data_IF_581140479821
#
_entry.id   IF_581140479821
#
_cell.length_a   1.000
_cell.length_b   1.000
_cell.length_c   1.000
_cell.angle_alpha   90.00
_cell.angle_beta   90.00
_cell.angle_gamma   90.00
#
_symmetry.space_group_name_H-M   'P 1'
#
loop_
_entity.id
_entity.type
_entity.pdbx_description
1 polymer ?
#
# COMPACT_ATOMS: atom_id res chain seq x y z
N UNK A 1 4.39 8.68 22.75
CA UNK A 1 3.16 9.13 21.40
C UNK A 1 4.18 9.29 20.19
N UNK A 2 4.17 8.45 19.25
CA UNK A 2 4.56 8.34 18.03
C UNK A 2 4.89 9.65 17.65
N UNK A 3 5.93 9.74 16.71
CA UNK A 3 6.44 11.26 16.00
C UNK A 3 5.83 11.04 14.52
N UNK A 4 4.96 11.91 14.15
CA UNK A 4 4.01 11.81 12.93
C UNK A 4 5.07 12.14 11.65
N UNK A 5 5.72 13.27 12.06
CA UNK A 5 6.41 13.86 10.84
C UNK A 5 7.70 13.23 10.81
N UNK A 6 8.59 12.43 11.75
CA UNK A 6 9.29 11.43 11.66
C UNK A 6 8.88 9.92 10.78
N UNK A 7 7.01 9.56 10.92
CA UNK A 7 7.13 8.34 9.93
C UNK A 7 6.91 9.12 8.91
N UNK A 8 6.42 9.97 8.40
CA UNK A 8 5.96 10.13 7.21
C UNK A 8 7.74 10.56 6.54
N UNK A 9 8.53 11.25 7.26
CA UNK A 9 9.59 11.44 6.69
C UNK A 9 10.45 9.90 6.71
N UNK A 10 10.56 8.96 6.83
CA UNK A 10 10.75 7.36 6.64
C UNK A 10 10.09 6.95 5.92
N UNK A 11 8.58 6.96 5.55
CA UNK A 11 7.79 6.56 4.54
C UNK A 11 8.02 7.15 3.13
N UNK A 12 8.24 8.43 3.57
CA UNK A 12 8.85 9.41 1.86
C UNK A 12 9.98 8.60 1.51
N UNK A 13 10.69 8.70 2.43
CA UNK A 13 12.18 8.40 2.17
C UNK A 13 12.56 6.69 1.17
N UNK A 14 11.59 6.00 2.17
CA UNK A 14 11.49 4.43 1.48
C UNK A 14 11.07 4.96 -0.01
N UNK A 15 9.72 5.52 -0.24
CA UNK A 15 9.51 5.46 -1.70
C UNK A 15 10.43 6.11 -2.72
N UNK A 16 11.46 7.00 -2.18
CA UNK A 16 12.50 7.53 -2.97
C UNK A 16 13.52 6.32 -3.22
N UNK A 17 13.36 5.13 -2.31
CA UNK A 17 14.92 4.22 -2.59
C UNK A 17 14.27 3.32 -3.70
N UNK A 18 12.74 2.94 -3.58
CA UNK A 18 11.94 2.20 -4.34
C UNK A 18 12.15 2.72 -6.05
N UNK A 19 12.05 4.32 -6.06
CA UNK A 19 12.04 5.13 -7.31
C UNK A 19 13.77 4.64 -7.74
N UNK A 20 14.90 4.81 -7.33
CA UNK A 20 16.06 4.73 -7.47
C UNK A 20 16.04 3.38 -8.37
N UNK A 21 15.35 2.45 -7.96
CA UNK A 21 15.56 0.90 -8.95
C UNK A 21 14.61 0.68 -10.02
N UNK A 22 13.22 1.83 -9.35
CA UNK A 22 12.58 1.83 -10.69
C UNK A 22 12.70 1.19 -11.87
N UNK A 23 12.44 0.57 -12.74
CA UNK A 23 12.46 0.70 -14.31
C UNK A 23 11.94 1.24 -15.16
N UNK A 24 12.37 2.36 -15.45
CA UNK A 24 11.82 3.17 -16.24
C UNK A 24 13.08 3.44 -17.26
N UNK A 25 12.51 3.85 -18.67
CA UNK A 25 13.63 3.79 -19.82
C UNK A 25 14.29 2.91 -20.19
N UNK A 26 14.31 1.71 -20.35
CA UNK A 26 14.78 0.33 -20.17
C UNK A 26 15.79 -0.38 -19.38
N UNK A 27 16.48 0.11 -18.08
CA UNK A 27 16.23 -0.61 -16.94
C UNK A 27 15.79 -1.45 -16.83
N UNK A 28 16.67 -2.95 -16.54
CA UNK A 28 15.95 -3.81 -15.27
C UNK A 28 16.04 -4.14 -14.19
N UNK A 29 15.06 -4.32 -13.39
CA UNK A 29 15.58 -4.44 -11.79
C UNK A 29 15.84 -6.50 -12.05
N UNK A 30 16.15 -6.95 -10.83
CA UNK A 30 16.59 -8.59 -10.83
C UNK A 30 15.13 -8.50 -9.94
N UNK A 31 14.57 -9.66 -10.54
CA UNK A 31 13.53 -9.99 -9.56
C UNK A 31 13.68 -11.71 -10.00
N UNK A 32 12.72 -12.50 -8.56
CA UNK A 32 12.55 -13.85 -8.72
C UNK A 32 10.94 -13.84 -8.57
N UNK A 33 10.04 -15.35 -8.48
CA UNK A 33 9.05 -15.46 -8.25
C UNK A 33 9.08 -16.35 -6.47
N UNK A 34 8.46 -15.94 -5.68
CA UNK A 34 8.32 -16.42 -4.15
C UNK A 34 7.63 -18.26 -4.39
N UNK A 35 6.82 -17.53 -5.51
CA UNK A 35 6.14 -19.37 -5.52
C UNK A 35 4.65 -18.62 -6.28
N UNK A 36 3.45 -19.78 -6.62
CA UNK A 36 2.30 -19.05 -7.20
C UNK A 36 2.30 -17.93 -8.25
N UNK A 37 3.46 -17.27 -8.51
CA UNK A 37 3.11 -16.25 -9.25
C UNK A 37 3.35 -15.19 -8.66
N UNK A 38 4.22 -15.50 -7.87
CA UNK A 38 4.29 -14.14 -6.43
C UNK A 38 5.86 -13.33 -6.85
N UNK A 39 6.05 -12.70 -7.52
CA UNK A 39 7.10 -11.67 -7.90
C UNK A 39 7.21 -10.41 -6.92
N UNK A 40 9.04 -10.93 -6.24
CA UNK A 40 9.68 -10.09 -5.70
C UNK A 40 11.05 -9.39 -6.12
N UNK A 41 11.30 -8.64 -6.59
CA UNK A 41 12.80 -8.06 -6.67
C UNK A 41 13.80 -6.93 -5.59
N UNK A 42 14.61 -6.35 -6.08
CA UNK A 42 15.98 -6.28 -4.93
C UNK A 42 15.11 -5.03 -4.78
N UNK A 43 14.53 -4.18 -5.04
CA UNK A 43 13.85 -3.18 -4.45
C UNK A 43 12.44 -3.41 -3.47
N UNK A 44 11.51 -4.30 -3.38
CA UNK A 44 11.11 -5.09 -2.28
C UNK A 44 12.10 -4.92 -0.89
N UNK A 45 13.01 -6.09 -1.02
CA UNK A 45 14.02 -6.22 -0.13
C UNK A 45 15.00 -4.84 0.44
N UNK A 46 15.37 -4.37 -0.51
CA UNK A 46 16.11 -2.88 0.28
C UNK A 46 15.54 -1.58 0.97
N UNK A 47 13.93 -1.75 0.79
CA UNK A 47 12.13 -1.09 1.09
C UNK A 47 12.60 -1.56 2.11
N UNK A 48 12.11 -2.85 2.39
CA UNK A 48 12.12 -3.92 3.76
C UNK A 48 12.58 -3.36 4.85
N UNK A 49 14.06 -3.89 4.27
CA UNK A 49 15.50 -3.31 5.71
C UNK A 49 15.48 -2.13 6.09
N UNK A 50 15.31 -1.12 4.79
CA UNK A 50 15.14 0.09 5.76
C UNK A 50 13.80 0.77 6.51
N UNK A 51 12.68 -0.06 6.29
CA UNK A 51 11.42 0.39 6.92
C UNK A 51 11.82 -0.48 8.06
N UNK A 52 12.37 -1.59 8.14
CA UNK A 52 12.17 -2.29 9.55
C UNK A 52 13.21 -1.53 10.26
N UNK A 53 14.00 -1.43 9.67
CA UNK A 53 15.56 -0.29 10.83
C UNK A 53 15.03 0.63 11.19
N UNK A 54 14.36 1.58 10.63
CA UNK A 54 13.94 2.85 10.97
C UNK A 54 12.61 2.82 11.77
N UNK A 55 11.62 1.87 11.56
CA UNK A 55 10.15 2.19 12.58
C UNK A 55 10.65 0.99 13.56
N UNK A 56 11.84 0.65 13.73
CA UNK A 56 12.21 -0.38 14.72
C UNK A 56 12.48 0.97 15.61
N UNK A 57 13.34 1.66 15.15
CA UNK A 57 14.10 2.63 15.86
C UNK A 57 13.28 3.77 16.29
N UNK A 58 12.10 3.92 15.30
CA UNK A 58 10.89 4.66 15.95
C UNK A 58 10.10 4.19 16.96
N UNK A 59 9.60 3.35 16.96
CA UNK A 59 9.11 2.23 18.21
C UNK A 59 9.26 1.12 18.41
N UNK A 60 10.66 0.91 19.64
CA UNK A 60 11.09 -0.62 19.68
C UNK A 60 9.81 -1.51 20.32
N UNK A 61 9.38 -0.97 20.69
CA UNK A 61 7.89 -2.12 21.42
C UNK A 61 6.60 -2.19 19.91
N UNK A 62 7.05 -2.31 19.22
CA UNK A 62 6.26 -2.64 18.54
C UNK A 62 6.82 -3.99 17.73
N UNK A 63 5.92 -4.85 17.57
CA UNK A 63 6.01 -5.95 16.59
C UNK A 63 6.21 -5.53 14.74
N UNK A 64 6.71 -6.79 14.41
CA UNK A 64 6.79 -6.50 12.83
C UNK A 64 6.01 -7.45 12.02
N UNK A 65 5.30 -7.16 11.15
CA UNK A 65 5.21 -8.09 10.06
C UNK A 65 5.07 -7.18 8.78
N UNK A 66 5.52 -7.59 7.74
CA UNK A 66 6.11 -7.60 6.23
C UNK A 66 5.96 -8.77 5.14
N UNK A 67 5.59 -8.00 3.94
CA UNK A 67 5.16 -9.16 2.81
C UNK A 67 7.15 -9.78 2.84
N UNK A 68 7.79 -9.07 3.10
CA UNK A 68 9.37 -9.70 2.20
C UNK A 68 9.78 -10.64 3.53
N UNK A 69 9.41 -10.54 5.24
CA UNK A 69 9.93 -10.94 6.14
C UNK A 69 9.40 -12.37 6.34
N UNK A 70 10.43 -12.77 7.59
CA UNK A 70 9.74 -14.39 8.19
C UNK A 70 8.82 -13.96 9.04
N UNK A 71 7.43 -14.24 8.95
CA UNK A 71 6.48 -13.96 10.56
C UNK A 71 7.57 -14.68 11.54
N UNK A 72 7.08 -13.44 12.73
CA UNK A 72 8.00 -13.86 13.84
C UNK A 72 6.56 -14.39 14.68
N UNK A 73 6.10 -15.54 15.21
CA UNK A 73 5.08 -15.44 15.91
C UNK A 73 4.94 -14.36 17.38
N UNK A 74 6.12 -14.00 17.71
CA UNK A 74 6.77 -13.18 19.17
C UNK A 74 5.25 -11.79 18.63
N UNK A 75 5.06 -11.09 17.40
CA UNK A 75 4.41 -10.16 17.24
C UNK A 75 2.93 -10.47 17.76
N UNK A 76 2.31 -11.51 17.90
CA UNK A 76 0.97 -11.84 18.16
C UNK A 76 0.26 -11.24 19.98
N UNK A 77 1.71 -11.52 20.64
CA UNK A 77 1.42 -10.83 22.02
C UNK A 77 2.06 -9.27 21.93
N UNK A 78 2.59 -8.98 21.05
CA UNK A 78 2.59 -7.51 20.92
C UNK A 78 1.03 -6.80 20.70
N UNK A 79 1.37 -5.56 21.71
CA UNK A 79 -0.32 -4.61 21.42
C UNK A 79 0.30 -3.90 20.21
N UNK A 80 1.02 -3.65 19.53
CA UNK A 80 1.38 -2.87 18.42
C UNK A 80 2.11 -3.39 17.42
N UNK A 81 1.64 -3.50 16.34
CA UNK A 81 2.71 -4.22 15.55
C UNK A 81 2.53 -3.40 14.08
N UNK A 82 4.03 -2.75 14.02
CA UNK A 82 3.85 -2.06 12.41
C UNK A 82 3.59 -3.66 11.04
N UNK A 83 2.61 -3.07 10.25
CA UNK A 83 2.69 -4.17 9.41
C UNK A 83 2.84 -3.06 7.67
N UNK A 84 3.86 -3.87 6.93
CA UNK A 84 4.41 -3.70 6.15
C UNK A 84 4.25 -4.63 4.79
N UNK A 85 3.83 -3.56 3.34
CA UNK A 85 4.16 -4.11 2.49
C UNK A 85 5.35 -2.75 1.70
N UNK A 86 6.63 -3.61 1.44
CA UNK A 86 7.47 -2.59 0.60
C UNK A 86 7.52 -1.75 -0.71
N UNK A 87 6.63 -2.79 -1.54
CA UNK A 87 6.29 -2.47 -2.82
C UNK A 87 4.91 -2.89 -3.13
N UNK A 88 3.62 -2.85 -2.75
CA UNK A 88 2.19 -3.19 -2.42
C UNK A 88 2.13 -3.12 -4.43
N UNK A 89 1.96 -3.93 -5.23
CA UNK A 89 1.75 -3.72 -6.83
C UNK A 89 3.43 -4.44 -6.98
N UNK A 90 4.06 -4.99 -6.61
CA UNK A 90 5.33 -5.45 -7.36
C UNK A 90 5.47 -6.00 -8.76
N UNK A 91 4.22 -5.83 -9.38
CA UNK A 91 3.77 -6.15 -10.88
C UNK A 91 4.22 -4.82 -11.90
N UNK A 92 3.36 -4.46 -11.28
CA UNK A 92 3.40 -2.94 -12.12
C UNK A 92 4.72 -2.11 -11.94
N UNK A 93 5.16 -2.35 -10.68
CA UNK A 93 6.65 -2.12 -10.68
C UNK A 93 7.45 -2.51 -11.48
N UNK A 94 7.57 -3.80 -11.66
CA UNK A 94 8.92 -4.48 -12.42
C UNK A 94 8.25 -3.93 -13.99
N UNK A 95 7.31 -3.48 -14.52
CA UNK A 95 6.63 -3.27 -15.47
C UNK A 95 6.85 -1.75 -15.78
N UNK A 96 7.31 -0.65 -15.24
CA UNK A 96 7.85 0.61 -14.80
C UNK A 96 6.76 1.49 -15.02
N UNK A 97 5.10 0.73 -14.62
CA UNK A 97 3.81 1.17 -14.76
C UNK A 97 3.65 1.99 -13.01
N UNK A 98 3.11 2.73 -13.16
CA UNK A 98 2.49 3.40 -11.35
C UNK A 98 1.73 2.83 -10.45
N UNK A 99 1.67 2.06 -10.81
CA UNK A 99 0.69 1.54 -9.79
C UNK A 99 0.83 0.67 -9.27
N UNK A 100 1.67 1.41 -8.21
CA UNK A 100 2.81 0.87 -6.97
C UNK A 100 2.52 1.64 -5.83
N UNK A 101 2.75 1.34 -4.77
CA UNK A 101 3.13 2.15 -3.62
C UNK A 101 3.55 1.41 -2.14
N UNK A 102 4.57 2.53 -1.90
CA UNK A 102 5.20 1.64 0.06
C UNK A 102 3.66 1.99 0.72
N UNK A 103 3.64 0.68 1.34
CA UNK A 103 2.57 0.64 2.38
C UNK A 103 3.16 0.14 3.66
N UNK A 104 2.42 1.47 4.53
CA UNK A 104 3.23 1.26 6.05
C UNK A 104 1.85 1.27 7.32
N UNK A 105 1.33 0.38 7.77
CA UNK A 105 0.35 0.79 8.80
C UNK A 105 0.82 0.53 10.47
N UNK A 106 0.86 1.21 11.51
CA UNK A 106 0.73 0.94 13.04
C UNK A 106 -0.56 0.00 13.33
N UNK A 107 -0.46 -0.97 13.76
CA UNK A 107 -2.01 -1.70 14.08
C UNK A 107 -1.60 -2.14 15.73
N UNK A 108 -2.75 -2.29 16.27
CA UNK A 108 -3.18 -2.35 17.28
C UNK A 108 -4.30 -3.39 17.78
N UNK A 109 -4.89 -4.29 18.07
CA UNK A 109 -5.58 -5.03 18.51
C UNK A 109 -6.40 -5.58 17.44
N UNK A 110 -5.66 -5.67 15.85
CA UNK A 110 -6.28 -5.81 14.28
C UNK A 110 -7.13 -4.35 14.49
N UNK A 111 -6.90 -3.05 14.64
CA UNK A 111 -7.18 -1.95 14.38
C UNK A 111 -5.93 -1.12 13.85
N UNK A 112 -5.97 -0.90 12.39
CA UNK A 112 -5.02 0.14 12.11
C UNK A 112 -5.40 1.64 12.98
N UNK A 113 -3.97 1.89 13.86
CA UNK A 113 -3.61 3.54 14.00
C UNK A 113 -3.92 4.91 13.39
N UNK A 114 -2.51 4.19 12.30
CA UNK A 114 -1.96 5.57 11.72
C UNK A 114 -1.88 4.39 10.07
N UNK A 115 -1.82 4.93 9.38
CA UNK A 115 -1.40 4.35 7.76
C UNK A 115 -0.90 5.55 7.18
N UNK A 116 0.57 4.98 6.17
CA UNK A 116 0.75 5.73 5.38
C UNK A 116 0.85 5.22 4.37
N UNK A 117 0.39 5.58 2.87
CA UNK A 117 0.98 5.00 1.22
C UNK A 117 1.89 6.23 0.57
N UNK A 118 2.24 5.28 0.56
CA UNK A 118 3.39 6.70 -1.12
C UNK A 118 3.70 5.73 -2.09
N UNK A 119 3.19 6.95 -2.46
CA UNK A 119 3.21 6.22 -4.16
C UNK A 119 3.95 6.99 -5.15
N UNK A 120 5.54 6.75 -4.77
CA UNK A 120 6.09 8.08 -5.57
C UNK A 120 6.02 8.37 -7.11
N UNK A 121 5.71 7.40 -7.92
CA UNK A 121 5.74 7.54 -9.12
C UNK A 121 4.33 8.27 -9.95
N UNK A 122 3.47 8.65 -9.06
CA UNK A 122 2.09 9.19 -9.11
C UNK A 122 2.65 10.05 -8.56
N UNK A 123 3.16 10.37 -7.27
CA UNK A 123 3.50 12.02 -6.30
C UNK A 123 2.22 11.91 -5.85
N UNK A 124 1.78 10.65 -5.40
CA UNK A 124 0.69 10.97 -4.48
C UNK A 124 0.95 10.08 -3.10
N UNK A 125 1.27 10.83 -1.83
CA UNK A 125 1.04 10.69 -0.57
C UNK A 125 0.20 10.40 0.35
N UNK A 126 -0.83 9.76 1.03
CA UNK A 126 -1.61 9.28 1.38
C UNK A 126 -1.83 9.13 3.09
N UNK A 127 -2.12 9.24 3.84
CA UNK A 127 -2.01 9.12 5.41
C UNK A 127 -3.36 9.30 5.86
N UNK A 128 -3.59 8.38 7.18
CA UNK A 128 -4.86 7.83 7.61
C UNK A 128 -4.40 7.94 9.45
N UNK A 129 -5.00 8.28 10.03
CA UNK A 129 -5.41 8.74 11.34
C UNK A 129 -6.49 8.20 12.43
N UNK A 130 -6.61 6.92 13.10
CA UNK A 130 -7.60 6.74 13.59
C UNK A 130 -8.63 8.10 13.98
N UNK A 131 -9.66 7.47 14.17
CA UNK A 131 -10.41 9.20 14.23
C UNK A 131 -10.20 10.37 13.89
N UNK A 132 -9.29 11.14 13.08
CA UNK A 132 -8.99 11.92 12.71
C UNK A 132 -8.70 11.81 10.79
N UNK A 133 -9.37 11.02 10.54
CA UNK A 133 -9.52 11.05 9.04
C UNK A 133 -8.69 10.84 8.06
N UNK A 134 -8.20 11.14 6.64
CA UNK A 134 -7.22 10.27 5.78
C UNK A 134 -7.29 11.47 5.10
N UNK A 135 -5.83 12.08 4.75
CA UNK A 135 -5.31 12.98 3.41
C UNK A 135 -4.46 12.33 2.41
N UNK A 136 -4.69 13.30 1.27
CA UNK A 136 -3.96 12.95 -0.07
C UNK A 136 -3.13 14.18 -0.53
N UNK A 137 -1.63 14.23 -0.50
CA UNK A 137 -0.92 14.89 -0.21
C UNK A 137 -1.16 16.26 0.47
N UNK A 138 -1.57 15.93 2.07
CA UNK A 138 -2.55 16.70 3.02
C UNK A 138 -3.76 17.44 3.15
N UNK A 139 -4.31 16.98 1.72
CA UNK A 139 -5.62 17.64 1.57
C UNK A 139 -6.49 16.75 1.95
N UNK A 140 -7.83 16.48 2.41
CA UNK A 140 -8.61 15.86 3.21
C UNK A 140 -9.22 15.05 2.00
N UNK A 141 -9.07 14.04 2.71
CA UNK A 141 -10.23 13.19 1.50
C UNK A 141 -11.73 12.76 2.26
N UNK A 142 -12.44 13.21 0.97
CA UNK A 142 -13.74 12.58 1.30
C UNK A 142 -14.79 11.52 0.61
N UNK A 143 -14.91 10.01 1.14
CA UNK A 143 -15.39 8.91 0.39
C UNK A 143 -16.62 9.82 -0.40
N UNK A 144 -16.97 8.43 -1.70
CA UNK A 144 -18.66 9.03 -2.62
C UNK A 144 -19.37 8.46 -1.34
N UNK A 145 -20.44 9.54 -1.70
CA UNK A 145 -21.58 9.10 -1.05
C UNK A 145 -22.98 8.20 -1.70
N UNK A 146 -22.10 7.60 -2.83
CA UNK A 146 -22.84 6.67 -3.68
C UNK A 146 -23.15 5.70 -2.79
N UNK A 147 -24.51 5.35 -2.64
CA UNK A 147 -25.39 3.89 -2.43
C UNK A 147 -26.01 2.84 -3.15
N UNK A 148 -26.13 3.27 -4.61
CA UNK A 148 -26.17 2.38 -5.76
C UNK A 148 -25.37 1.87 -6.58
N UNK A 149 -25.47 0.92 -6.65
CA UNK A 149 -24.25 0.10 -7.84
C UNK A 149 -24.44 0.45 -9.16
N UNK A 150 -25.98 0.42 -10.00
CA UNK A 150 -25.68 0.94 -11.53
C UNK A 150 -24.85 2.51 -11.17
N UNK A 151 -24.05 2.80 -12.06
CA UNK A 151 -22.95 3.43 -12.38
C UNK A 151 -21.95 3.72 -11.38
N UNK A 152 -21.72 2.82 -10.32
CA UNK A 152 -20.38 2.75 -9.52
C UNK A 152 -19.19 2.32 -10.12
N UNK A 153 -18.38 3.18 -9.72
CA UNK A 153 -17.02 3.73 -10.38
C UNK A 153 -16.60 2.53 -9.40
N UNK A 154 -15.61 1.17 -10.43
CA UNK A 154 -15.02 0.17 -9.54
C UNK A 154 -13.41 0.25 -10.08
N UNK A 155 -11.98 0.38 -9.66
CA UNK A 155 -11.24 -0.13 -9.87
C UNK A 155 -10.71 -1.50 -10.71
N UNK A 156 -10.74 -1.62 -12.35
CA UNK A 156 -11.22 -2.51 -13.02
C UNK A 156 -10.80 -2.62 -14.46
N UNK A 157 -9.65 -3.31 -15.31
CA UNK A 157 -9.17 -3.09 -16.45
C UNK A 157 -10.24 -3.69 -17.81
N UNK A 158 -11.32 -5.03 -17.26
CA UNK A 158 -12.25 -5.38 -17.64
C UNK A 158 -13.08 -5.37 -16.85
N UNK A 159 -14.84 -5.76 -17.22
CA UNK A 159 -16.12 -5.67 -16.61
C UNK A 159 -16.46 -7.19 -17.18
N UNK A 160 -16.80 -8.21 -16.13
CA UNK A 160 -17.61 -9.39 -16.48
C UNK A 160 -19.10 -8.90 -17.38
N UNK A 161 -19.62 -9.85 -17.52
CA UNK A 161 -21.49 -9.27 -18.25
C UNK A 161 -21.83 -8.78 -17.23
N UNK A 162 -22.19 -9.59 -16.12
CA UNK A 162 -22.88 -9.56 -15.06
C UNK A 162 -22.69 -8.15 -14.39
N UNK A 163 -21.83 -7.45 -14.65
CA UNK A 163 -21.23 -6.16 -13.70
C UNK A 163 -20.96 -4.63 -14.85
N UNK A 164 -22.01 -5.33 -16.17
CA UNK A 164 -21.69 -4.28 -16.84
C UNK A 164 -22.44 -2.86 -16.44
N UNK A 165 -23.13 -2.49 -15.17
CA UNK A 165 -23.79 -1.84 -15.01
C UNK A 165 -23.22 -0.78 -13.81
N UNK A 166 -21.67 -1.22 -13.95
CA UNK A 166 -20.67 -0.58 -13.15
C UNK A 166 -19.99 0.02 -14.31
N UNK A 167 -19.21 1.10 -13.83
CA UNK A 167 -18.08 1.72 -14.37
C UNK A 167 -16.70 1.55 -14.04
N UNK A 168 -15.71 0.60 -14.91
CA UNK A 168 -14.42 0.89 -15.08
C UNK A 168 -13.85 2.36 -15.02
N UNK A 169 -12.90 2.18 -13.80
CA UNK A 169 -11.68 3.60 -14.03
C UNK A 169 -10.64 2.58 -13.28
N UNK A 170 -9.04 3.42 -13.36
CA UNK A 170 -8.10 2.82 -13.36
C UNK A 170 -8.09 1.94 -12.51
N UNK A 171 -7.23 1.30 -12.90
CA UNK A 171 -6.69 -0.18 -12.08
C UNK A 171 -5.22 -0.82 -11.94
N UNK A 172 -4.40 -0.14 -10.52
CA UNK A 172 -3.58 0.48 -10.16
C UNK A 172 -3.26 -1.32 -10.02
N UNK A 173 -1.68 -2.03 -9.95
CA UNK A 173 -2.11 -3.20 -9.31
C UNK A 173 -1.89 -3.45 -8.12
N UNK A 174 -1.00 -2.70 -7.39
CA UNK A 174 -1.07 -2.53 -5.83
C UNK A 174 -2.80 -2.32 -5.46
N UNK A 175 -3.24 -3.55 -4.31
CA UNK A 175 -4.04 -3.17 -3.30
C UNK A 175 -4.42 -1.97 -2.79
N UNK A 176 -3.37 -1.75 -1.98
CA UNK A 176 -3.51 -0.31 -1.11
C UNK A 176 -3.81 0.80 -1.79
N UNK A 177 -3.48 0.71 -3.25
CA UNK A 177 -4.07 2.12 -4.11
C UNK A 177 -5.56 2.09 -4.77
N UNK A 178 -5.97 1.06 -4.30
CA UNK A 178 -7.33 0.37 -4.86
C UNK A 178 -8.49 1.20 -3.88
N UNK A 179 -7.89 0.38 -2.48
CA UNK A 179 -8.51 0.73 -1.16
C UNK A 179 -8.09 2.34 -0.90
N UNK A 180 -6.79 3.02 -1.17
CA UNK A 180 -7.53 4.78 -1.25
C UNK A 180 -8.25 5.27 -2.43
N UNK A 181 -8.10 4.83 -3.78
CA UNK A 181 -9.15 5.26 -4.26
C UNK A 181 -10.84 5.64 -4.03
N UNK A 182 -10.96 4.03 -2.96
CA UNK A 182 -12.31 4.12 -2.61
C UNK A 182 -12.78 5.12 -1.80
N UNK A 183 -11.87 5.45 -0.50
CA UNK A 183 -11.24 6.75 0.49
C UNK A 183 -11.58 8.02 -0.05
N UNK A 184 -11.10 8.25 -1.13
CA UNK A 184 -10.76 9.95 -1.71
C UNK A 184 -12.23 9.80 -2.93
N UNK A 185 -13.11 8.73 -2.97
CA UNK A 185 -14.04 9.15 -3.67
C UNK A 185 -14.01 9.27 -5.28
N UNK A 186 -12.57 8.62 -5.49
CA UNK A 186 -11.89 8.09 -6.93
C UNK A 186 -12.74 6.91 -7.50
N UNK A 187 -13.28 5.96 -6.69
CA UNK A 187 -13.72 4.94 -6.87
C UNK A 187 -14.57 4.62 -5.67
N UNK A 188 -16.02 3.79 -5.73
CA UNK A 188 -17.56 4.34 -5.44
C UNK A 188 -17.16 2.77 -4.46
N UNK A 189 -16.40 1.37 -5.14
CA UNK A 189 -16.37 0.05 -4.43
C UNK A 189 -15.12 -0.23 -5.17
N UNK A 190 -14.65 -1.44 -4.35
CA UNK A 190 -13.30 -2.64 -4.64
C UNK A 190 -13.64 -3.67 -4.46
N UNK A 191 -13.58 -4.61 -5.25
CA UNK A 191 -13.86 -5.83 -5.21
C UNK A 191 -12.51 -7.00 -5.58
N UNK A 192 -12.57 -7.30 -4.90
CA UNK A 192 -11.33 -8.72 -5.54
C UNK A 192 -11.56 -10.22 -5.18
N UNK A 193 -10.93 -10.84 -6.22
CA UNK A 193 -11.46 -12.14 -6.06
C UNK A 193 -10.21 -12.95 -5.51
N UNK A 194 -9.35 -12.47 -4.87
CA UNK A 194 -8.25 -13.20 -4.19
C UNK A 194 -7.85 -12.21 -2.46
N UNK A 195 -8.88 -12.96 -1.78
CA UNK A 195 -8.79 -12.66 -0.60
C UNK A 195 -7.08 -14.13 0.04
N UNK A 196 -6.23 -13.17 -0.42
CA UNK A 196 -4.93 -13.80 0.24
C UNK A 196 -4.49 -13.25 1.66
N UNK A 197 -4.03 -13.83 2.51
CA UNK A 197 -3.57 -13.52 3.58
C UNK A 197 -2.48 -12.06 3.67
N UNK A 198 -2.91 -10.75 3.27
CA UNK A 198 -2.37 -9.89 3.13
C UNK A 198 -2.62 -9.45 4.31
#
# INVERSE_FOLDING_TARGET
>A
MIDYSRLDAIVREAGLIAMNRWPVAGKSVKSWDKGDNDPVCEGDLEVDAFLRRELTALLPSAGWLSEESVDEAARLTDRLVWVVDPIDGTRDYLRGRTGWAVSVALVSSGRSLIACLEAPARKESWQATAGRGATLNGERLVASTRTELPGARIPAADLAKADRQLVPVEQPNGIALRAAMVASGQADLLATMRWGYE
#
